data_IF_499353081788
#
_entry.id   IF_499353081788
#
_cell.length_a   1.000
_cell.length_b   1.000
_cell.length_c   1.000
_cell.angle_alpha   90.00
_cell.angle_beta   90.00
_cell.angle_gamma   90.00
#
_symmetry.space_group_name_H-M   'P 1'
#
loop_
_entity.id
_entity.type
_entity.pdbx_description
1 polymer ?
#
# COMPACT_ATOMS: atom_id res chain seq x y z
N UNK A 1 3.42 25.47 -21.34
CA UNK A 1 4.78 25.50 -20.95
C UNK A 1 4.42 24.62 -19.30
N UNK A 2 4.58 23.65 -19.03
CA UNK A 2 4.00 22.93 -17.71
C UNK A 2 4.57 23.47 -16.63
N UNK A 3 3.81 24.43 -15.24
CA UNK A 3 4.89 25.10 -14.48
C UNK A 3 6.34 24.36 -14.14
N UNK A 4 7.24 24.57 -13.49
CA UNK A 4 8.24 24.26 -12.89
C UNK A 4 7.83 23.68 -11.55
N UNK A 5 8.63 22.75 -11.45
CA UNK A 5 8.13 22.01 -9.72
C UNK A 5 9.40 22.44 -8.92
N UNK A 6 8.84 23.40 -8.06
CA UNK A 6 9.94 24.27 -6.97
C UNK A 6 8.89 23.80 -5.41
N UNK A 7 10.30 23.21 -4.37
CA UNK A 7 10.00 23.31 -2.72
C UNK A 7 8.72 24.01 -2.72
N UNK A 8 8.92 25.07 -2.94
CA UNK A 8 7.30 25.72 -2.53
C UNK A 8 5.71 25.25 -2.78
N UNK A 9 6.28 24.92 -3.93
CA UNK A 9 4.63 24.45 -5.08
C UNK A 9 4.26 22.66 -4.17
N UNK A 10 5.50 22.16 -3.86
CA UNK A 10 5.59 21.08 -3.27
C UNK A 10 4.89 21.33 -2.32
N UNK A 11 5.02 21.94 -1.05
CA UNK A 11 4.36 22.09 0.06
C UNK A 11 3.65 22.41 0.15
N UNK A 12 3.00 23.44 -1.29
CA UNK A 12 1.50 23.59 -1.45
C UNK A 12 0.45 22.08 -1.82
N UNK A 13 1.38 21.47 -2.32
CA UNK A 13 1.05 20.47 -3.39
C UNK A 13 0.57 19.53 -1.97
N UNK A 14 1.46 18.78 -1.26
CA UNK A 14 1.38 18.27 -0.65
C UNK A 14 0.31 18.55 0.66
N UNK A 15 -0.42 20.16 1.10
CA UNK A 15 -1.49 20.45 1.75
C UNK A 15 -2.65 19.82 1.10
N UNK A 16 -2.51 20.14 -0.36
CA UNK A 16 -3.68 19.71 -0.64
C UNK A 16 -3.90 18.49 -0.58
N UNK A 17 -3.23 17.58 -0.87
CA UNK A 17 -3.02 15.82 -1.00
C UNK A 17 -3.48 15.34 0.16
N UNK A 18 -2.46 15.95 1.58
CA UNK A 18 -3.37 15.88 2.69
C UNK A 18 -4.77 16.12 3.34
N UNK A 19 -5.19 16.70 2.65
CA UNK A 19 -6.56 17.11 2.95
C UNK A 19 -7.78 16.71 2.16
N UNK A 20 -7.36 16.00 0.72
CA UNK A 20 -8.00 15.07 -0.21
C UNK A 20 -8.04 14.06 0.34
N UNK A 21 -6.62 13.23 0.98
CA UNK A 21 -6.92 11.93 1.55
C UNK A 21 -7.39 11.92 3.38
N UNK A 22 -7.72 13.05 3.70
CA UNK A 22 -8.33 13.46 4.78
C UNK A 22 -10.02 13.26 4.94
N UNK A 23 -10.15 13.84 3.75
CA UNK A 23 -11.90 13.71 3.68
C UNK A 23 -12.21 12.74 3.22
N UNK A 24 -11.29 12.06 2.33
CA UNK A 24 -11.60 10.56 1.84
C UNK A 24 -11.71 9.66 3.25
N UNK A 25 -10.95 9.69 3.85
CA UNK A 25 -10.64 8.94 5.10
C UNK A 25 -11.72 9.23 6.07
N UNK A 26 -12.33 10.42 6.71
CA UNK A 26 -13.47 10.52 6.73
C UNK A 26 -14.81 10.00 6.41
N UNK A 27 -15.07 10.28 5.16
CA UNK A 27 -16.26 9.76 4.71
C UNK A 27 -15.85 8.05 3.95
N UNK A 28 -14.99 7.52 4.64
CA UNK A 28 -14.52 6.15 4.47
C UNK A 28 -15.10 5.63 5.51
N UNK A 29 -14.41 6.44 7.22
CA UNK A 29 -14.69 5.83 8.34
C UNK A 29 -16.25 6.08 8.93
N UNK A 30 -17.17 7.32 8.35
CA UNK A 30 -18.71 7.36 8.71
C UNK A 30 -19.70 6.66 7.42
N UNK A 31 -18.84 6.11 6.44
CA UNK A 31 -19.50 4.91 5.70
C UNK A 31 -19.15 3.50 6.26
N UNK A 32 -18.29 3.50 7.00
CA UNK A 32 -17.81 2.40 8.04
C UNK A 32 -18.46 2.14 9.36
N UNK A 33 -19.48 3.24 9.73
CA UNK A 33 -19.46 3.10 10.99
C UNK A 33 -21.20 3.57 10.82
N UNK A 34 -22.07 3.97 9.85
CA UNK A 34 -23.09 4.51 9.90
C UNK A 34 -23.86 3.40 8.39
N UNK A 35 -23.36 2.75 7.49
CA UNK A 35 -23.82 2.33 6.84
C UNK A 35 -23.72 0.61 7.32
N UNK A 36 -24.78 0.24 7.52
CA UNK A 36 -25.46 -1.00 8.27
C UNK A 36 -23.97 -2.13 7.52
N UNK A 37 -24.21 -2.20 6.37
CA UNK A 37 -23.52 -3.64 5.48
C UNK A 37 -21.85 -3.25 5.35
N UNK A 38 -21.67 -2.00 5.55
CA UNK A 38 -20.03 -1.92 5.34
C UNK A 38 -19.93 -2.07 7.19
N UNK A 39 -20.68 -1.65 7.86
CA UNK A 39 -19.97 -1.83 9.51
C UNK A 39 -20.37 -3.77 9.74
N UNK A 40 -21.05 -3.85 9.06
CA UNK A 40 -21.11 -5.85 9.18
C UNK A 40 -20.52 -6.47 7.79
N UNK A 41 -19.57 -5.73 7.73
CA UNK A 41 -18.43 -6.35 6.18
C UNK A 41 -17.33 -6.48 7.09
N UNK A 42 -16.89 -7.97 7.77
CA UNK A 42 -15.90 -8.28 8.42
C UNK A 42 -15.07 -9.85 7.99
N UNK A 43 -13.69 -9.16 8.09
CA UNK A 43 -13.27 -10.71 7.71
C UNK A 43 -12.45 -11.27 8.42
N UNK A 44 -12.37 -12.74 8.68
CA UNK A 44 -12.06 -13.39 9.77
C UNK A 44 -10.17 -13.56 9.42
N UNK A 45 -9.26 -13.33 10.51
CA UNK A 45 -8.24 -13.69 11.14
C UNK A 45 -8.17 -14.95 11.51
N UNK A 46 -7.61 -15.84 11.10
CA UNK A 46 -7.50 -17.16 11.58
C UNK A 46 -5.69 -17.47 11.67
N UNK A 47 -5.58 -18.63 12.88
CA UNK A 47 -4.02 -18.81 12.93
C UNK A 47 -4.09 -20.74 13.26
N UNK A 48 -3.21 -20.86 12.67
CA UNK A 48 -3.19 -22.91 12.51
C UNK A 48 -2.47 -23.47 13.88
N UNK A 49 -3.00 -24.01 14.73
CA UNK A 49 -2.51 -24.48 15.76
C UNK A 49 -2.24 -25.91 15.86
N UNK A 50 -1.21 -26.91 16.75
CA UNK A 50 -1.18 -27.99 16.63
C UNK A 50 -2.39 -28.85 18.12
N UNK A 51 -2.89 -30.12 17.31
CA UNK A 51 -3.93 -30.46 18.18
C UNK A 51 -3.17 -32.00 18.41
N UNK A 52 -2.96 -32.73 19.33
CA UNK A 52 -3.41 -34.26 19.37
C UNK A 52 -4.33 -34.60 19.27
N UNK A 53 -4.36 -35.35 18.20
CA UNK A 53 -5.64 -36.06 18.06
C UNK A 53 -5.38 -37.84 18.02
N UNK A 54 -6.40 -37.95 19.18
CA UNK A 54 -6.11 -39.62 19.90
C UNK A 54 -6.50 -40.73 19.00
N UNK A 55 -7.57 -40.31 18.00
CA UNK A 55 -8.32 -41.09 17.32
C UNK A 55 -7.45 -41.29 16.08
N UNK A 56 -6.67 -40.62 15.36
CA UNK A 56 -5.36 -41.11 14.29
C UNK A 56 -3.64 -41.00 15.01
N UNK A 57 -3.57 -41.17 16.32
CA UNK A 57 -2.78 -40.92 16.93
C UNK A 57 -2.08 -40.21 16.52
N UNK A 58 -1.83 -38.95 16.09
CA UNK A 58 -0.81 -38.12 15.55
C UNK A 58 -1.23 -36.39 15.49
N UNK A 59 -0.48 -35.65 15.56
CA UNK A 59 -0.76 -34.12 15.77
C UNK A 59 -1.20 -33.46 14.34
N UNK A 60 -2.43 -32.86 14.51
CA UNK A 60 -3.28 -32.54 13.34
C UNK A 60 -3.05 -31.14 13.52
N UNK A 61 -3.48 -30.11 12.11
CA UNK A 61 -3.65 -28.76 12.40
C UNK A 61 -4.98 -28.80 12.73
N UNK A 62 -5.08 -27.45 13.56
CA UNK A 62 -6.36 -26.97 14.21
C UNK A 62 -6.68 -25.78 13.83
N UNK A 63 -7.31 -25.35 13.17
CA UNK A 63 -7.55 -23.50 12.32
C UNK A 63 -8.51 -23.09 13.42
N UNK A 64 -8.37 -22.02 14.05
CA UNK A 64 -8.97 -21.40 15.30
C UNK A 64 -8.93 -19.70 14.73
N UNK A 65 -10.21 -19.23 15.25
CA UNK A 65 -10.32 -17.50 14.48
C UNK A 65 -9.77 -17.03 15.72
N UNK A 66 -9.21 -15.83 15.43
CA UNK A 66 -8.60 -14.81 15.94
C UNK A 66 -9.01 -13.75 16.42
N UNK A 67 -9.67 -12.98 15.53
CA UNK A 67 -10.41 -11.63 15.61
C UNK A 67 -11.03 -11.70 14.10
N UNK A 68 -11.80 -11.16 14.18
CA UNK A 68 -11.76 -9.95 12.76
C UNK A 68 -11.84 -8.51 12.58
N UNK A 69 -11.23 -8.49 11.06
CA UNK A 69 -11.28 -7.29 10.49
C UNK A 69 -12.54 -6.47 10.05
N UNK A 70 -12.22 -5.45 10.72
CA UNK A 70 -13.73 -4.05 10.47
C UNK A 70 -13.27 -3.80 9.37
N UNK A 71 -13.30 -4.06 7.51
CA UNK A 71 -12.81 -3.91 6.67
C UNK A 71 -13.24 -2.00 6.31
N UNK A 72 -14.16 -2.20 6.09
CA UNK A 72 -14.81 -0.51 6.19
C UNK A 72 -13.88 0.36 6.51
N UNK A 73 -13.41 0.17 8.42
CA UNK A 73 -12.38 0.77 9.40
C UNK A 73 -10.83 0.90 8.52
N UNK A 74 -10.44 -0.48 8.27
CA UNK A 74 -9.05 -0.71 7.85
C UNK A 74 -8.83 0.38 6.23
N UNK A 75 -9.89 -0.06 5.54
CA UNK A 75 -9.80 1.27 4.08
C UNK A 75 -9.43 2.99 4.40
N UNK A 76 -10.56 3.05 5.77
CA UNK A 76 -10.39 4.28 6.29
C UNK A 76 -8.66 4.89 6.66
N UNK A 77 -8.42 4.03 7.54
CA UNK A 77 -6.95 3.92 8.45
C UNK A 77 -5.73 4.23 7.10
N UNK A 78 -5.82 3.48 6.07
CA UNK A 78 -4.32 3.65 4.89
C UNK A 78 -4.87 5.26 4.58
N UNK A 79 -6.00 5.98 4.64
CA UNK A 79 -6.38 6.98 3.79
C UNK A 79 -5.54 8.14 5.24
N UNK A 80 -6.04 8.06 5.85
CA UNK A 80 -5.60 8.54 7.55
C UNK A 80 -4.12 8.78 7.36
N UNK A 81 -3.20 7.21 7.22
CA UNK A 81 -1.63 7.61 7.73
C UNK A 81 -1.04 8.59 6.51
N UNK A 82 -1.87 8.36 5.00
CA UNK A 82 -1.18 9.16 3.93
C UNK A 82 -1.78 10.94 3.86
N UNK A 83 -3.07 11.13 5.05
CA UNK A 83 -3.03 12.63 5.63
C UNK A 83 -1.71 12.78 6.27
N UNK A 84 -1.81 12.22 7.40
CA UNK A 84 -0.92 12.08 8.48
C UNK A 84 0.36 12.60 7.76
N UNK A 85 1.01 11.60 6.81
CA UNK A 85 2.67 12.08 6.61
C UNK A 85 2.50 12.96 5.80
N UNK A 86 1.42 13.51 4.72
CA UNK A 86 1.54 14.80 3.93
C UNK A 86 1.91 16.04 5.24
N UNK A 87 0.86 15.97 6.40
CA UNK A 87 0.96 17.10 7.42
C UNK A 87 1.75 16.82 8.12
N UNK A 88 2.63 16.08 8.33
CA UNK A 88 3.93 15.82 9.21
C UNK A 88 5.25 16.72 8.00
N UNK A 89 4.98 15.77 6.42
CA UNK A 89 5.45 16.99 5.57
C UNK A 89 5.96 18.22 5.63
N UNK A 90 4.08 18.89 5.78
CA UNK A 90 3.89 20.52 5.81
C UNK A 90 4.14 20.98 7.13
N UNK A 91 4.67 20.54 8.22
CA UNK A 91 4.71 20.91 9.57
C UNK A 91 6.00 21.92 9.65
N UNK A 92 5.78 22.68 10.62
CA UNK A 92 6.89 23.94 10.51
C UNK A 92 8.56 22.89 10.70
N UNK A 93 8.56 21.80 12.13
CA UNK A 93 9.35 20.65 12.20
C UNK A 93 10.21 19.90 10.70
N UNK A 94 8.77 19.53 10.15
CA UNK A 94 9.05 18.43 8.94
C UNK A 94 9.44 18.86 7.93
N UNK A 95 9.17 19.95 7.22
CA UNK A 95 8.98 20.66 6.23
C UNK A 95 10.63 21.25 5.75
N UNK A 96 11.04 21.72 6.67
CA UNK A 96 12.89 21.89 6.75
C UNK A 96 13.48 20.48 6.09
N UNK A 97 13.54 19.72 6.77
CA UNK A 97 13.68 18.40 6.93
C UNK A 97 13.62 18.04 5.38
N UNK A 98 12.40 17.69 5.32
CA UNK A 98 12.00 17.13 4.03
C UNK A 98 12.35 18.38 2.61
N UNK A 99 13.06 19.77 2.86
CA UNK A 99 13.78 20.25 1.90
C UNK A 99 14.21 20.17 1.89
N UNK A 100 15.31 20.22 2.65
CA UNK A 100 16.86 19.57 2.99
C UNK A 100 16.99 18.31 1.69
N UNK A 101 16.50 17.27 2.54
CA UNK A 101 16.15 15.54 1.80
C UNK A 101 16.18 15.87 0.37
N UNK A 102 14.91 16.42 -0.33
CA UNK A 102 14.72 16.54 -1.43
C UNK A 102 16.00 17.35 -2.33
N UNK A 103 16.59 18.23 -1.83
CA UNK A 103 17.33 18.97 -2.44
C UNK A 103 18.74 17.69 -2.74
N UNK A 104 19.23 16.63 -1.95
CA UNK A 104 19.78 15.43 -2.07
C UNK A 104 18.90 14.42 -2.85
N UNK A 105 17.78 14.38 -3.22
CA UNK A 105 17.11 13.66 -4.38
C UNK A 105 16.48 12.33 -3.55
N UNK A 106 16.48 12.31 -2.61
CA UNK A 106 15.45 11.19 -0.69
C UNK A 106 14.63 12.27 -0.34
N UNK A 107 13.25 11.11 0.19
CA UNK A 107 12.42 11.71 0.62
C UNK A 107 12.17 10.22 1.46
N UNK A 108 12.65 10.46 2.77
CA UNK A 108 12.59 9.18 3.94
C UNK A 108 10.79 9.31 4.13
N UNK A 109 10.42 10.10 4.32
CA UNK A 109 9.02 10.51 5.08
C UNK A 109 7.78 9.52 3.79
N UNK A 110 7.91 9.39 2.45
CA UNK A 110 7.90 8.73 1.44
C UNK A 110 7.71 7.40 1.92
N UNK A 111 9.08 6.58 1.54
CA UNK A 111 8.86 5.58 2.08
C UNK A 111 8.56 4.58 3.27
N UNK A 112 8.76 5.46 4.72
CA UNK A 112 8.10 5.30 5.86
C UNK A 112 6.05 4.98 6.01
N UNK A 113 6.13 6.03 5.15
CA UNK A 113 4.63 5.93 4.64
C UNK A 113 3.98 4.84 4.12
N UNK A 114 4.72 4.55 2.87
CA UNK A 114 4.09 3.83 1.82
C UNK A 114 4.37 2.00 2.40
N UNK A 115 5.57 2.49 3.67
CA UNK A 115 6.43 0.97 4.04
C UNK A 115 4.86 0.37 5.00
N UNK A 116 3.96 1.27 5.47
CA UNK A 116 2.86 0.82 6.42
C UNK A 116 1.41 1.35 5.38
N UNK A 117 1.53 2.26 4.95
CA UNK A 117 0.32 2.39 4.27
C UNK A 117 -0.06 1.46 3.07
N UNK A 118 0.54 1.06 2.43
CA UNK A 118 0.73 -0.15 0.70
C UNK A 118 0.72 -1.16 1.91
N UNK A 119 1.31 -1.76 2.52
CA UNK A 119 1.33 -2.84 3.65
C UNK A 119 -0.04 -3.31 4.11
N UNK A 120 -0.66 -2.13 4.60
CA UNK A 120 -2.13 -2.43 5.23
C UNK A 120 -3.26 -2.38 3.89
N UNK A 121 -2.74 -1.61 2.86
CA UNK A 121 -3.45 -2.29 0.99
C UNK A 121 -3.51 -3.56 0.81
N UNK A 122 -2.64 -3.77 0.98
CA UNK A 122 -1.95 -5.68 0.06
C UNK A 122 -2.25 -6.61 1.56
N UNK A 123 -2.55 -6.44 2.48
CA UNK A 123 -3.25 -7.10 3.49
C UNK A 123 -4.54 -7.60 3.30
N UNK A 124 -5.96 -5.98 3.03
CA UNK A 124 -6.87 -5.89 2.45
C UNK A 124 -7.16 -6.63 1.69
N UNK A 125 -6.12 -6.45 0.22
CA UNK A 125 -6.49 -7.10 -1.14
C UNK A 125 -6.08 -8.72 -0.57
N UNK A 126 -5.64 -9.02 0.21
CA UNK A 126 -4.92 -10.83 0.31
C UNK A 126 -6.39 -11.64 0.95
N UNK A 127 -6.81 -10.65 1.97
CA UNK A 127 -8.09 -11.02 3.01
C UNK A 127 -9.19 -11.41 2.24
N UNK A 128 -9.03 -10.50 0.52
CA UNK A 128 -10.76 -10.68 0.18
C UNK A 128 -10.20 -11.91 -0.84
N UNK A 129 -9.10 -11.89 -1.09
CA UNK A 129 -8.89 -13.53 -1.68
C UNK A 129 -8.47 -14.75 -0.69
N UNK A 130 -9.71 -14.24 0.44
CA UNK A 130 -9.21 -16.01 1.17
C UNK A 130 -7.78 -15.93 1.94
N UNK A 131 -7.20 -15.14 1.99
CA UNK A 131 -5.57 -15.27 3.02
C UNK A 131 -5.97 -14.82 4.55
N UNK A 132 -6.48 -15.61 4.90
CA UNK A 132 -6.95 -15.69 6.50
C UNK A 132 -6.15 -15.85 7.24
N UNK A 133 -4.82 -16.54 7.49
CA UNK A 133 -3.59 -17.09 8.16
C UNK A 133 -2.65 -15.51 8.39
N UNK A 134 -2.75 -15.86 9.86
CA UNK A 134 -2.20 -14.43 11.03
C UNK A 134 -0.55 -14.56 10.36
N UNK A 135 -0.08 -16.17 10.41
CA UNK A 135 1.44 -15.88 9.50
C UNK A 135 1.57 -15.42 8.46
N UNK A 136 0.46 -15.98 7.36
CA UNK A 136 0.92 -15.15 5.91
C UNK A 136 1.03 -13.89 5.85
N UNK A 137 -0.44 -13.14 6.60
CA UNK A 137 -0.36 -11.65 6.46
C UNK A 137 1.04 -11.09 7.38
N UNK A 138 1.33 -11.57 8.28
CA UNK A 138 2.73 -11.00 9.07
C UNK A 138 3.64 -10.80 8.01
N UNK A 139 3.44 -12.13 7.25
CA UNK A 139 4.83 -12.42 6.10
C UNK A 139 4.62 -11.46 4.56
N UNK A 140 3.18 -11.00 4.31
CA UNK A 140 2.64 -10.30 3.37
C UNK A 140 3.44 -9.12 4.14
N UNK A 141 3.01 -8.67 5.21
CA UNK A 141 3.64 -7.32 5.38
C UNK A 141 4.72 -7.06 5.47
N UNK A 142 5.50 -8.31 6.06
CA UNK A 142 7.25 -7.73 6.41
C UNK A 142 7.82 -7.47 4.94
N UNK A 143 7.17 -8.45 3.43
CA UNK A 143 7.73 -8.42 2.42
C UNK A 143 7.40 -7.26 1.67
N UNK A 144 6.30 -6.98 1.77
CA UNK A 144 6.06 -5.40 1.43
C UNK A 144 6.51 -3.94 2.03
N UNK A 145 6.32 -4.20 3.36
CA UNK A 145 7.53 -3.13 4.22
C UNK A 145 8.94 -2.93 3.47
N UNK A 146 9.59 -4.03 3.51
CA UNK A 146 10.82 -4.19 2.78
C UNK A 146 11.02 -4.02 1.63
N UNK A 147 10.11 -3.95 0.09
CA UNK A 147 9.89 -3.71 -0.89
C UNK A 147 10.36 -2.15 -0.84
N UNK A 148 9.37 -1.03 0.07
CA UNK A 148 9.58 -0.08 0.40
C UNK A 148 10.64 0.55 1.07
N UNK A 149 11.30 -0.18 1.58
CA UNK A 149 12.70 0.35 2.68
C UNK A 149 13.83 -0.18 1.32
N UNK A 150 13.50 -1.05 0.51
CA UNK A 150 14.82 -0.89 -0.46
C UNK A 150 14.63 0.12 -1.58
N UNK A 151 13.60 0.55 -1.62
CA UNK A 151 13.02 2.21 -2.16
C UNK A 151 14.06 3.42 -1.44
N UNK A 152 13.92 3.58 -0.02
CA UNK A 152 14.43 4.18 0.49
C UNK A 152 15.97 3.75 0.55
N UNK A 153 16.61 2.82 0.38
CA UNK A 153 17.95 2.09 0.56
C UNK A 153 18.86 2.14 -1.24
N UNK A 154 17.63 2.32 -2.58
CA UNK A 154 18.09 2.78 -3.40
C UNK A 154 18.59 4.28 -3.77
N UNK A 155 17.75 5.26 -2.92
CA UNK A 155 17.88 6.77 -2.76
C UNK A 155 19.08 6.80 -1.28
N UNK A 156 19.29 6.31 -0.39
CA UNK A 156 20.83 6.42 0.37
C UNK A 156 21.83 5.68 -0.57
N UNK A 157 21.78 4.61 -0.50
CA UNK A 157 23.47 4.09 -1.32
C UNK A 157 23.84 4.91 -2.63
N UNK A 158 22.94 5.32 -3.45
CA UNK A 158 23.15 5.98 -4.94
C UNK A 158 23.88 7.54 -4.43
N UNK A 159 23.54 8.35 -3.11
CA UNK A 159 24.27 9.29 -2.66
C UNK A 159 26.11 9.27 -3.04
N UNK A 160 26.75 7.86 -2.90
CA UNK A 160 27.82 7.64 -2.50
C UNK A 160 28.36 6.47 -3.94
N UNK A 161 27.75 6.45 -4.54
CA UNK A 161 28.03 5.53 -5.75
C UNK A 161 28.27 7.12 -7.27
N UNK A 162 29.75 5.98 -7.75
CA UNK A 162 29.70 7.41 -9.14
C UNK A 162 28.80 6.31 -10.26
N UNK A 163 28.56 5.18 -10.08
CA UNK A 163 27.54 4.99 -11.54
C UNK A 163 26.00 4.30 -10.22
N UNK A 164 24.75 4.15 -11.08
CA UNK A 164 23.50 3.73 -10.30
C UNK A 164 23.94 2.66 -10.05
N UNK A 165 23.93 2.12 -8.18
CA UNK A 165 23.46 0.98 -8.03
C UNK A 165 22.19 0.42 -7.89
N UNK A 166 21.90 -0.63 -9.06
CA UNK A 166 20.61 -1.09 -9.39
C UNK A 166 20.13 -2.33 -8.03
N UNK A 167 21.11 -2.73 -7.18
CA UNK A 167 20.65 -3.96 -6.10
C UNK A 167 19.45 -3.55 -5.52
N UNK A 168 19.66 -2.44 -4.82
CA UNK A 168 18.65 -2.23 -3.65
C UNK A 168 16.90 -2.48 -4.84
N UNK A 169 17.20 -2.17 -5.31
CA UNK A 169 15.56 -1.77 -6.68
C UNK A 169 15.41 -3.15 -7.10
N UNK A 170 16.40 -4.18 -7.56
CA UNK A 170 16.01 -5.27 -7.52
C UNK A 170 15.85 -6.26 -6.00
N UNK A 171 16.06 -6.20 -5.12
CA UNK A 171 15.70 -6.34 -3.95
C UNK A 171 14.28 -6.38 -3.80
N UNK A 172 14.06 -4.96 -3.88
CA UNK A 172 13.10 -4.11 -3.72
C UNK A 172 11.86 -4.94 -4.31
N UNK A 173 11.86 -5.17 -5.86
CA UNK A 173 11.40 -6.00 -6.69
C UNK A 173 11.10 -7.89 -6.20
N UNK A 174 11.61 -8.25 -5.81
CA UNK A 174 12.00 -9.73 -5.71
C UNK A 174 10.95 -9.36 -4.05
N UNK A 175 10.68 -8.48 -2.93
CA UNK A 175 10.20 -8.80 -2.14
C UNK A 175 8.66 -8.13 -2.46
N UNK A 176 8.51 -6.92 -3.17
CA UNK A 176 7.41 -6.44 -3.54
C UNK A 176 6.29 -7.82 -4.28
N UNK A 177 7.08 -8.64 -5.23
CA UNK A 177 6.56 -9.60 -5.89
C UNK A 177 5.99 -10.60 -4.87
N UNK A 178 6.62 -11.05 -3.97
CA UNK A 178 6.27 -11.97 -3.07
C UNK A 178 4.82 -12.17 -2.62
N UNK A 179 4.00 -10.88 -1.68
CA UNK A 179 3.01 -10.92 -1.83
C UNK A 179 1.89 -11.29 -2.94
N UNK A 180 2.19 -10.56 -4.12
CA UNK A 180 1.48 -10.71 -5.17
C UNK A 180 1.50 -12.64 -5.33
N UNK A 181 2.62 -13.13 -5.39
CA UNK A 181 2.36 -14.57 -5.75
C UNK A 181 1.65 -15.15 -4.67
N UNK A 182 1.17 -14.97 -3.04
CA UNK A 182 0.59 -15.36 -2.45
C UNK A 182 -1.09 -15.15 -3.05
N UNK A 183 -0.84 -14.02 -2.77
CA UNK A 183 -2.64 -13.26 -3.85
C UNK A 183 -2.89 -14.16 -5.08
N UNK A 184 -1.81 -14.16 -5.97
CA UNK A 184 -2.48 -15.01 -7.05
C UNK A 184 -2.99 -16.60 -6.99
N UNK A 185 -1.76 -17.05 -6.17
CA UNK A 185 -2.17 -18.81 -5.62
C UNK A 185 -3.32 -19.06 -4.63
N UNK A 186 -4.08 -17.76 -4.18
CA UNK A 186 -5.81 -18.19 -3.71
C UNK A 186 -6.70 -17.73 -4.82
N UNK A 187 -6.43 -16.25 -5.19
CA UNK A 187 -7.36 -16.04 -5.86
C UNK A 187 -7.45 -17.09 -7.25
N UNK A 188 -6.48 -17.60 -7.60
CA UNK A 188 -6.92 -18.95 -8.79
C UNK A 188 -6.84 -20.54 -8.29
N UNK A 189 -6.47 -20.64 -7.08
CA UNK A 189 -6.93 -21.74 -6.22
C UNK A 189 -8.44 -22.04 -6.27
N UNK A 190 -9.10 -21.45 -5.80
CA UNK A 190 -10.32 -21.45 -5.67
C UNK A 190 -10.85 -22.75 -7.18
N UNK A 191 -11.63 -23.62 -6.21
CA UNK A 191 -12.96 -24.92 -7.69
C UNK A 191 -12.88 -23.76 -8.23
N UNK A 192 -14.32 -22.60 -8.22
CA UNK A 192 -14.85 -21.78 -9.48
C UNK A 192 -13.82 -20.40 -8.94
N UNK A 193 -13.50 -19.70 -10.39
CA UNK A 193 -13.37 -18.10 -10.22
C UNK A 193 -14.46 -17.09 -9.98
N UNK A 194 -15.45 -17.77 -10.95
CA UNK A 194 -16.71 -17.13 -10.76
C UNK A 194 -17.61 -17.08 -9.31
N UNK A 195 -17.31 -17.61 -8.51
CA UNK A 195 -17.56 -17.43 -6.73
C UNK A 195 -17.37 -16.17 -6.51
N UNK A 196 -15.77 -16.04 -6.61
CA UNK A 196 -15.51 -14.20 -6.31
C UNK A 196 -15.49 -13.16 -6.83
N UNK A 197 -16.25 -12.48 -6.12
CA UNK A 197 -17.05 -11.19 -6.38
C UNK A 197 -15.78 -10.35 -7.37
N UNK A 198 -16.53 -9.86 -8.65
CA UNK A 198 -15.93 -9.26 -9.87
C UNK A 198 -14.88 -8.04 -9.24
N UNK A 199 -15.86 -7.30 -8.03
CA UNK A 199 -14.97 -6.21 -7.59
C UNK A 199 -13.75 -6.76 -6.89
N UNK A 200 -13.36 -7.46 -6.64
CA UNK A 200 -12.46 -8.26 -5.74
C UNK A 200 -11.33 -8.03 -6.82
N UNK A 201 -11.49 -8.43 -7.61
CA UNK A 201 -10.73 -8.51 -9.15
C UNK A 201 -10.18 -7.38 -9.90
N UNK A 202 -11.17 -6.02 -9.81
CA UNK A 202 -11.14 -5.24 -10.12
C UNK A 202 -10.07 -4.68 -9.22
N UNK A 203 -10.40 -4.70 -7.73
CA UNK A 203 -9.52 -3.92 -6.70
C UNK A 203 -8.29 -4.68 -6.72
N UNK A 204 -7.38 -5.63 -7.09
CA UNK A 204 -6.87 -6.52 -6.91
C UNK A 204 -5.74 -5.83 -8.35
N UNK A 205 -6.75 -6.00 -9.56
CA UNK A 205 -6.09 -5.93 -10.55
C UNK A 205 -5.68 -4.25 -11.11
N UNK A 206 -6.58 -3.29 -10.44
CA UNK A 206 -6.30 -1.94 -10.48
C UNK A 206 -5.17 -1.89 -9.76
N UNK A 207 -5.14 -2.24 -7.97
CA UNK A 207 -3.92 -2.07 -7.28
C UNK A 207 -2.77 -2.64 -8.06
N UNK A 208 -2.68 -3.81 -8.44
CA UNK A 208 -1.42 -4.08 -9.55
C UNK A 208 -0.68 -2.95 -10.31
N UNK A 209 -2.17 -2.65 -11.03
CA UNK A 209 -1.43 -1.44 -11.98
C UNK A 209 -0.66 -0.56 -11.64
N UNK A 210 -1.16 0.15 -10.18
CA UNK A 210 -0.84 1.51 -9.81
C UNK A 210 0.71 0.88 -9.30
N UNK A 211 0.67 -0.28 -8.50
CA UNK A 211 1.47 -0.81 -7.93
C UNK A 211 2.74 -1.32 -8.65
N UNK A 212 3.08 -1.48 -9.80
CA UNK A 212 3.87 -1.50 -10.70
C UNK A 212 4.16 0.06 -11.64
N UNK A 213 3.78 1.29 -11.32
CA UNK A 213 3.88 2.13 -11.95
C UNK A 213 4.48 2.69 -10.99
N UNK A 214 4.33 2.42 -9.45
CA UNK A 214 5.65 3.19 -8.86
C UNK A 214 6.59 2.82 -8.78
N UNK A 215 7.69 1.82 -8.98
CA UNK A 215 8.63 1.24 -9.62
C UNK A 215 9.06 2.10 -11.15
N UNK A 216 8.29 2.11 -11.92
CA UNK A 216 8.66 2.73 -13.08
C UNK A 216 8.86 3.86 -12.91
N UNK A 217 8.34 5.18 -12.03
CA UNK A 217 8.76 6.32 -11.76
C UNK A 217 9.80 5.99 -11.46
N UNK A 218 10.24 5.94 -10.56
CA UNK A 218 11.62 5.29 -9.79
C UNK A 218 12.71 5.11 -10.88
N UNK A 219 12.45 4.23 -11.85
CA UNK A 219 13.20 3.49 -13.00
C UNK A 219 13.60 4.86 -13.64
N UNK A 220 11.93 5.77 -14.38
CA UNK A 220 12.58 7.07 -14.81
C UNK A 220 13.27 8.00 -14.43
N UNK A 221 13.32 8.29 -13.42
CA UNK A 221 14.20 8.99 -12.06
C UNK A 221 15.29 9.16 -11.82
N UNK A 222 15.92 7.45 -12.15
CA UNK A 222 17.43 7.15 -11.98
C UNK A 222 18.29 7.00 -13.22
N UNK A 223 17.14 7.46 -14.01
CA UNK A 223 17.75 6.71 -15.87
C UNK A 223 17.35 8.41 -16.52
N UNK A 224 17.01 9.49 -15.31
CA UNK A 224 16.89 10.44 -15.87
C UNK A 224 16.18 10.69 -17.38
N UNK A 225 15.35 9.95 -17.35
CA UNK A 225 14.03 9.98 -18.45
C UNK A 225 13.45 11.35 -18.75
N UNK A 226 13.40 12.30 -19.67
CA UNK A 226 12.72 13.28 -20.03
C UNK A 226 12.45 14.16 -18.81
N UNK A 227 11.09 14.27 -18.33
CA UNK A 227 11.07 15.54 -17.05
C UNK A 227 11.97 14.98 -15.83
N UNK A 228 12.00 13.63 -16.25
CA UNK A 228 12.15 12.35 -14.77
C UNK A 228 14.04 12.99 -14.08
N UNK A 229 14.27 14.17 -15.17
CA UNK A 229 15.61 14.30 -15.17
C UNK A 229 15.90 15.18 -13.62
N UNK A 230 14.31 15.74 -13.21
CA UNK A 230 14.32 16.85 -12.39
C UNK A 230 13.36 15.37 -11.40
N UNK A 231 14.03 15.65 -9.84
CA UNK A 231 13.73 15.02 -9.14
C UNK A 231 12.83 15.49 -8.33
N UNK A 232 12.14 16.81 -8.20
CA UNK A 232 11.22 17.46 -7.78
C UNK A 232 10.14 16.76 -8.88
N UNK A 233 10.33 16.41 -9.86
CA UNK A 233 9.11 15.98 -10.97
C UNK A 233 8.57 14.72 -10.86
N UNK A 234 9.89 13.48 -10.43
CA UNK A 234 9.21 12.11 -9.95
C UNK A 234 8.74 12.32 -8.30
N UNK A 235 8.97 13.17 -7.52
CA UNK A 235 8.33 13.70 -6.13
C UNK A 235 7.08 13.60 -6.33
N UNK A 236 6.60 14.39 -7.34
CA UNK A 236 5.62 14.99 -7.57
C UNK A 236 4.51 13.52 -8.11
N UNK A 237 5.24 12.95 -8.48
CA UNK A 237 4.86 11.74 -9.36
C UNK A 237 4.32 10.65 -8.45
N UNK A 238 4.92 10.79 -7.93
CA UNK A 238 4.93 9.66 -6.23
C UNK A 238 4.00 10.22 -5.42
N UNK A 239 3.41 11.47 -5.22
CA UNK A 239 2.39 12.24 -4.56
C UNK A 239 0.86 11.99 -5.57
N UNK A 240 0.98 11.93 -6.85
CA UNK A 240 -0.06 11.96 -7.67
C UNK A 240 -0.52 10.18 -7.65
N UNK A 241 0.44 8.89 -7.68
CA UNK A 241 -0.12 7.59 -8.08
C UNK A 241 -0.67 7.58 -6.56
N UNK A 242 0.28 7.92 -5.07
CA UNK A 242 0.12 7.89 -4.00
C UNK A 242 -1.74 8.28 -3.23
N UNK A 243 -2.01 9.23 -3.97
CA UNK A 243 -3.98 9.36 -4.10
C UNK A 243 -4.80 8.64 -4.55
N UNK A 244 -3.82 8.87 -6.46
CA UNK A 244 -4.95 8.38 -7.24
C UNK A 244 -5.07 6.77 -6.89
N UNK A 245 -4.16 5.97 -6.47
CA UNK A 245 -3.64 4.47 -5.97
C UNK A 245 -5.17 4.09 -4.48
N UNK A 246 -4.81 4.98 -3.84
CA UNK A 246 -5.38 4.89 -1.99
C UNK A 246 -6.83 5.49 -2.58
N UNK A 247 -7.86 6.33 -3.79
CA UNK A 247 -8.57 6.71 -3.60
C UNK A 247 -9.23 5.41 -4.43
N UNK A 248 -8.48 5.45 -5.60
CA UNK A 248 -9.38 4.09 -6.40
C UNK A 248 -9.55 3.00 -5.21
N UNK A 249 -8.49 2.81 -4.94
CA UNK A 249 -8.74 1.16 -4.11
C UNK A 249 -10.30 1.31 -2.80
N UNK A 250 -9.69 2.38 -2.10
CA UNK A 250 -11.13 2.96 -1.40
C UNK A 250 -12.44 2.91 -1.54
N UNK A 251 -12.48 3.55 -3.07
CA UNK A 251 -13.86 3.95 -4.03
C UNK A 251 -14.57 2.15 -4.35
N UNK A 252 -13.25 1.63 -4.55
CA UNK A 252 -13.47 0.52 -5.47
C UNK A 252 -14.02 -0.84 -4.19
N UNK A 253 -13.43 -0.59 -2.93
CA UNK A 253 -14.02 -1.40 -1.89
C UNK A 253 -15.40 -0.96 -1.45
N UNK A 254 -15.83 0.20 -1.22
CA UNK A 254 -17.03 0.58 -0.76
C UNK A 254 -17.71 0.14 -1.51
N UNK A 255 -17.58 0.42 -3.04
CA UNK A 255 -18.77 0.20 -4.15
C UNK A 255 -19.14 -1.47 -4.01
N UNK A 256 -18.03 -2.50 -4.18
CA UNK A 256 -17.79 -3.23 -4.20
C UNK A 256 -18.35 -3.80 -2.98
N UNK A 257 -18.77 -3.67 -1.83
CA UNK A 257 -19.48 -4.18 -0.52
C UNK A 257 -20.73 -3.62 -0.38
N UNK A 258 -21.01 -2.91 -1.55
CA UNK A 258 -21.99 -2.14 -1.67
C UNK A 258 -23.14 -3.01 -2.61
N UNK A 259 -22.56 -3.47 -3.18
CA UNK A 259 -23.34 -4.92 -4.24
C UNK A 259 -24.57 -5.42 -3.57
N UNK A 260 -25.94 -5.52 -4.50
CA UNK A 260 -26.50 -6.73 -3.49
C UNK A 260 -26.04 -7.98 -4.02
N UNK A 261 -26.37 -8.83 -2.96
CA UNK A 261 -25.94 -10.04 -3.03
C UNK A 261 -27.32 -11.06 -4.32
#
# INVERSE_FOLDING_TARGET
MSKETTLKSLKKFNTVMGFLHLVQGFLMLGFAIFIERIADFTIPVMSNFLMFDETQMRLVTETNQLFDVPFGIAVSLFLFISALAHFIIISPWGNPIYNRDLKKGINKFRWYEYSISSSLMIVLIALLFGVYDIGALILIVAANASMNLFGLDMEEINQYTEKTNWKPFVFGSVAGLAPWVVILLYAFGNSNPAEVPWFVYALAGSYFAFFNLFPINMILQYKKIGKWNNYLYGEKGYIVLSLVAKSVLAWLAFGGVMQPQ
#
